data_IF_777530629546
#
_entry.id   IF_777530629546
#
_cell.length_a   1.000
_cell.length_b   1.000
_cell.length_c   1.000
_cell.angle_alpha   90.00
_cell.angle_beta   90.00
_cell.angle_gamma   90.00
#
_symmetry.space_group_name_H-M   'P 1'
#
loop_
_entity.id
_entity.type
_entity.pdbx_description
1 polymer ?
#
# COMPACT_ATOMS: atom_id res chain seq x y z
N UNK A 1 17.64 -36.48 32.44
CA UNK A 1 16.20 -36.59 31.54
C UNK A 1 16.89 -35.94 30.04
N UNK A 2 16.48 -37.11 29.06
CA UNK A 2 16.82 -37.05 27.60
C UNK A 2 15.61 -36.30 26.74
N UNK A 3 16.16 -35.31 26.27
CA UNK A 3 15.14 -34.66 25.58
C UNK A 3 14.97 -34.97 24.08
N UNK A 4 13.71 -34.76 23.33
CA UNK A 4 13.74 -35.83 22.08
C UNK A 4 14.46 -34.57 20.69
N UNK A 5 14.69 -35.58 19.96
CA UNK A 5 15.42 -34.62 18.74
C UNK A 5 14.54 -34.81 18.23
N UNK A 6 14.33 -33.59 17.07
CA UNK A 6 13.29 -32.96 15.87
C UNK A 6 14.16 -33.16 14.28
N UNK A 7 13.13 -34.24 13.68
CA UNK A 7 13.95 -34.58 12.26
C UNK A 7 13.42 -33.40 11.27
N UNK A 8 14.43 -32.88 10.81
CA UNK A 8 14.19 -32.16 9.69
C UNK A 8 13.75 -32.68 8.56
N UNK A 9 12.59 -32.16 7.93
CA UNK A 9 12.29 -32.78 6.15
C UNK A 9 12.43 -31.62 5.75
N UNK A 10 13.95 -31.83 4.77
CA UNK A 10 13.86 -30.88 3.71
C UNK A 10 13.02 -31.62 1.97
N UNK A 11 11.99 -30.52 1.75
CA UNK A 11 11.32 -30.51 0.80
C UNK A 11 11.87 -29.79 -0.45
N UNK A 12 12.92 -30.20 -1.45
CA UNK A 12 13.45 -30.12 -2.83
C UNK A 12 11.96 -29.75 -4.01
N UNK A 13 12.46 -28.48 -4.59
CA UNK A 13 11.73 -27.99 -5.65
C UNK A 13 12.63 -27.89 -6.87
N UNK A 14 11.83 -29.15 -7.81
CA UNK A 14 12.67 -29.00 -9.45
C UNK A 14 12.28 -27.78 -9.95
N UNK A 15 13.14 -27.50 -10.68
CA UNK A 15 12.96 -26.35 -12.00
C UNK A 15 12.79 -26.99 -12.67
N UNK A 16 12.15 -26.91 -14.12
CA UNK A 16 12.03 -27.05 -15.73
C UNK A 16 11.94 -26.00 -16.21
N UNK A 17 13.04 -26.32 -17.50
CA UNK A 17 13.44 -24.94 -18.54
C UNK A 17 12.56 -25.73 -19.79
N UNK A 18 12.27 -25.02 -20.43
CA UNK A 18 12.31 -25.16 -22.23
C UNK A 18 11.31 -24.50 -22.74
N UNK A 19 11.25 -23.81 -23.87
CA UNK A 19 12.54 -23.39 -24.91
C UNK A 19 11.78 -22.59 -25.85
N UNK A 20 12.54 -21.81 -26.35
CA UNK A 20 12.88 -20.96 -27.49
C UNK A 20 11.84 -21.67 -28.83
N UNK A 21 11.41 -21.05 -29.90
CA UNK A 21 11.13 -21.34 -31.12
C UNK A 21 10.76 -20.26 -32.27
N UNK A 22 11.79 -19.92 -32.93
CA UNK A 22 11.61 -18.81 -34.33
C UNK A 22 11.15 -19.95 -35.15
N UNK A 23 9.88 -19.40 -36.47
CA UNK A 23 9.98 -19.85 -37.88
C UNK A 23 9.10 -18.77 -38.37
N UNK A 24 9.54 -18.15 -39.58
CA UNK A 24 10.32 -17.92 -40.84
C UNK A 24 9.17 -19.13 -41.46
N UNK A 25 8.62 -18.59 -42.60
CA UNK A 25 9.23 -17.64 -43.90
C UNK A 25 8.63 -18.43 -45.20
N UNK A 26 8.36 -17.37 -46.06
CA UNK A 26 8.01 -17.72 -47.70
C UNK A 26 7.06 -17.90 -47.72
N UNK A 27 6.38 -17.24 -49.09
CA UNK A 27 6.75 -17.27 -50.34
C UNK A 27 6.45 -15.34 -51.15
N UNK A 28 7.02 -14.63 -51.75
CA UNK A 28 7.97 -14.88 -53.05
C UNK A 28 7.39 -15.15 -54.19
N UNK A 29 7.53 -14.18 -55.06
CA UNK A 29 6.83 -13.69 -56.04
C UNK A 29 6.88 -12.71 -56.68
N UNK A 30 7.84 -11.94 -56.83
CA UNK A 30 8.41 -11.30 -58.75
C UNK A 30 7.60 -10.74 -59.28
N UNK A 31 7.99 -9.71 -60.04
CA UNK A 31 9.07 -8.74 -60.87
C UNK A 31 8.58 -7.80 -61.27
N UNK A 32 9.72 -6.78 -62.18
CA UNK A 32 9.52 -6.10 -63.38
C UNK A 32 8.50 -4.91 -63.41
N UNK A 33 8.92 -3.33 -63.53
CA UNK A 33 9.34 -2.60 -64.60
C UNK A 33 8.27 -1.65 -64.80
N UNK A 34 8.58 -0.15 -64.39
CA UNK A 34 8.73 0.82 -65.11
C UNK A 34 7.98 1.10 -65.82
N UNK A 35 7.24 2.61 -65.78
CA UNK A 35 6.66 3.33 -66.47
C UNK A 35 5.64 4.96 -65.81
N UNK A 36 6.23 6.10 -66.05
CA UNK A 36 5.58 7.11 -65.94
C UNK A 36 5.12 7.28 -67.58
N UNK A 37 3.89 7.82 -67.72
CA UNK A 37 3.70 9.28 -67.82
C UNK A 37 2.15 9.98 -67.47
N UNK A 38 2.28 11.28 -66.69
CA UNK A 38 1.31 11.75 -67.07
C UNK A 38 0.01 12.11 -67.82
N UNK A 39 -1.59 12.17 -67.60
CA UNK A 39 -2.14 12.87 -67.95
C UNK A 39 -3.48 13.55 -66.97
N UNK A 40 -3.84 14.07 -66.57
CA UNK A 40 -5.51 14.92 -66.13
C UNK A 40 -6.16 14.48 -66.67
N UNK A 41 -7.55 14.49 -66.22
CA UNK A 41 -8.94 15.25 -66.35
C UNK A 41 -9.53 15.12 -64.73
N UNK A 42 -9.49 16.58 -64.02
CA UNK A 42 -10.88 16.89 -63.49
C UNK A 42 -12.23 16.34 -63.28
N UNK A 43 -12.47 16.56 -61.58
CA UNK A 43 -14.07 16.70 -60.91
C UNK A 43 -14.20 16.34 -59.36
N UNK A 44 -14.35 17.38 -58.96
CA UNK A 44 -15.44 17.58 -57.69
C UNK A 44 -14.69 17.28 -56.25
N UNK A 45 -14.92 18.16 -55.63
CA UNK A 45 -14.52 18.61 -53.99
C UNK A 45 -15.23 17.74 -53.28
N UNK A 46 -14.63 16.96 -51.96
CA UNK A 46 -15.11 16.91 -51.09
C UNK A 46 -14.76 17.67 -50.09
N UNK A 47 -15.30 18.72 -49.33
CA UNK A 47 -14.39 19.19 -48.35
C UNK A 47 -14.92 18.55 -47.05
N UNK A 48 -13.90 18.46 -46.56
CA UNK A 48 -13.33 17.00 -45.54
C UNK A 48 -14.32 18.28 -44.21
N UNK A 49 -15.34 18.10 -43.54
CA UNK A 49 -16.16 18.35 -42.89
C UNK A 49 -15.42 17.93 -41.65
N UNK A 50 -15.13 19.00 -40.66
CA UNK A 50 -14.38 19.06 -39.13
C UNK A 50 -15.75 18.51 -38.59
N UNK A 51 -14.67 17.03 -37.57
CA UNK A 51 -15.67 16.40 -36.71
C UNK A 51 -16.56 17.89 -35.80
N UNK A 52 -17.86 17.59 -35.72
CA UNK A 52 -18.59 18.44 -34.57
C UNK A 52 -18.22 18.60 -32.85
N UNK A 53 -17.86 19.55 -32.81
CA UNK A 53 -17.01 19.74 -31.26
C UNK A 53 -18.71 19.72 -30.46
N UNK A 54 -18.85 18.35 -29.88
CA UNK A 54 -19.86 18.46 -28.82
C UNK A 54 -19.55 19.52 -27.97
N UNK A 55 -20.61 20.36 -27.17
CA UNK A 55 -19.90 20.68 -25.73
C UNK A 55 -20.21 20.12 -24.81
N UNK A 56 -18.52 19.29 -24.24
CA UNK A 56 -18.84 18.62 -22.89
C UNK A 56 -19.44 19.13 -22.07
N UNK A 57 -20.35 18.85 -21.06
CA UNK A 57 -20.77 19.63 -20.22
C UNK A 57 -19.72 19.80 -18.86
N UNK A 58 -19.01 20.79 -18.44
CA UNK A 58 -17.94 21.05 -17.39
C UNK A 58 -18.73 20.96 -16.24
N UNK A 59 -18.76 19.61 -15.79
CA UNK A 59 -19.38 19.45 -14.21
C UNK A 59 -18.00 19.40 -13.40
N UNK A 60 -18.13 20.66 -13.01
CA UNK A 60 -17.10 21.20 -11.46
C UNK A 60 -17.45 20.13 -10.59
N UNK A 61 -16.45 19.40 -10.89
CA UNK A 61 -16.21 17.92 -9.77
C UNK A 61 -16.23 18.99 -8.57
N UNK A 62 -17.62 19.08 -7.66
CA UNK A 62 -17.17 19.17 -6.29
C UNK A 62 -16.70 18.37 -5.66
N UNK A 63 -15.26 18.43 -4.83
CA UNK A 63 -14.75 17.13 -3.86
C UNK A 63 -15.57 16.80 -3.32
N UNK A 64 -15.65 15.38 -3.33
CA UNK A 64 -16.61 14.49 -2.00
C UNK A 64 -16.31 14.81 -0.67
N UNK A 65 -17.03 14.67 0.25
CA UNK A 65 -16.79 15.66 1.86
C UNK A 65 -15.87 14.02 2.33
N UNK A 66 -14.25 14.27 3.01
CA UNK A 66 -13.60 13.11 3.40
C UNK A 66 -14.50 12.33 4.40
N UNK A 67 -14.64 11.42 4.48
CA UNK A 67 -15.27 10.02 5.42
C UNK A 67 -14.37 10.39 6.33
N UNK A 68 -14.78 10.75 8.00
CA UNK A 68 -14.02 10.86 9.28
C UNK A 68 -14.81 9.67 10.16
N UNK A 69 -13.89 9.03 10.80
CA UNK A 69 -14.80 7.84 11.62
C UNK A 69 -15.01 8.31 13.30
N UNK A 70 -16.12 7.90 14.04
CA UNK A 70 -16.49 8.08 15.51
C UNK A 70 -15.05 7.90 16.04
N UNK A 71 -14.90 9.06 17.37
CA UNK A 71 -14.49 9.36 18.22
C UNK A 71 -14.48 8.16 19.29
N UNK A 72 -13.39 7.38 19.77
CA UNK A 72 -13.42 6.47 20.48
C UNK A 72 -12.24 5.49 20.92
N UNK A 73 -12.25 4.70 21.78
CA UNK A 73 -10.67 3.83 21.88
C UNK A 73 -11.59 2.20 21.38
N UNK A 74 -10.50 1.75 20.41
CA UNK A 74 -10.62 0.37 19.73
C UNK A 74 -10.85 -0.38 20.49
N UNK A 75 -12.02 -1.36 20.03
CA UNK A 75 -11.97 -2.42 21.36
C UNK A 75 -10.54 -3.73 21.08
N UNK A 76 -9.39 -3.27 20.29
CA UNK A 76 -8.44 -4.02 20.14
C UNK A 76 -7.27 -3.38 21.08
N UNK A 77 -6.69 -4.10 21.87
CA UNK A 77 -5.47 -3.30 22.21
C UNK A 77 -4.39 -2.72 21.92
N UNK A 78 -3.99 -1.36 22.11
CA UNK A 78 -3.52 -0.47 21.39
C UNK A 78 -2.21 -0.05 21.39
N UNK A 79 -0.33 -0.31 21.45
CA UNK A 79 0.26 0.16 22.38
C UNK A 79 0.18 1.28 22.95
N UNK A 80 0.38 1.17 24.52
CA UNK A 80 0.37 2.35 25.01
C UNK A 80 1.25 3.39 24.87
N UNK A 81 1.50 4.65 24.70
CA UNK A 81 2.82 5.47 24.08
C UNK A 81 3.67 5.73 25.49
N UNK A 82 3.56 5.73 26.98
CA UNK A 82 3.73 5.39 28.07
C UNK A 82 4.36 4.14 28.15
N UNK A 83 4.31 3.34 27.68
CA UNK A 83 4.74 1.88 27.96
C UNK A 83 5.76 1.41 26.89
N UNK A 84 5.47 2.09 25.90
CA UNK A 84 6.58 1.88 24.69
C UNK A 84 8.13 2.34 25.08
N UNK A 85 8.97 1.75 24.86
CA UNK A 85 10.70 2.04 24.95
C UNK A 85 10.62 3.28 23.91
N UNK A 86 10.47 4.96 23.82
CA UNK A 86 11.27 5.65 23.53
C UNK A 86 12.52 5.57 22.90
N UNK A 87 13.19 5.12 23.59
CA UNK A 87 14.25 5.42 23.20
C UNK A 87 15.22 4.29 22.66
N UNK A 88 14.20 3.35 21.88
CA UNK A 88 14.03 2.33 21.28
C UNK A 88 13.24 2.40 19.80
N UNK A 89 14.35 3.19 18.90
CA UNK A 89 13.97 3.55 17.46
C UNK A 89 12.71 1.99 16.78
N UNK A 90 13.32 1.12 17.09
CA UNK A 90 12.42 -0.21 16.73
C UNK A 90 11.16 -0.75 17.34
N UNK A 91 11.13 -0.39 18.49
CA UNK A 91 9.76 0.01 19.46
C UNK A 91 9.28 1.16 19.17
N UNK A 92 9.29 2.22 19.06
CA UNK A 92 8.46 2.92 18.65
C UNK A 92 8.06 2.73 16.88
N UNK A 93 8.87 2.33 16.32
CA UNK A 93 8.54 2.12 15.10
C UNK A 93 7.47 0.53 14.50
N UNK A 94 7.55 0.13 15.82
CA UNK A 94 6.83 -1.22 15.86
C UNK A 94 5.53 -0.88 16.08
N UNK A 95 5.26 -0.17 17.47
CA UNK A 95 4.07 -0.01 18.55
C UNK A 95 3.51 1.13 17.25
N UNK A 96 3.89 2.17 16.33
CA UNK A 96 3.36 2.74 15.51
C UNK A 96 3.12 2.14 14.57
N UNK A 97 3.56 0.83 13.54
CA UNK A 97 2.68 -0.12 12.77
C UNK A 97 1.91 -0.61 13.09
N UNK A 98 1.82 -0.84 14.14
CA UNK A 98 0.90 -1.89 14.81
C UNK A 98 -0.42 -0.80 14.77
N UNK A 99 -0.10 0.19 15.71
CA UNK A 99 -1.43 1.15 15.73
C UNK A 99 -2.30 1.87 14.18
N UNK A 100 -1.21 1.84 13.47
CA UNK A 100 -1.57 2.51 11.98
C UNK A 100 -2.70 1.50 11.32
N UNK A 101 -2.22 0.11 12.14
CA UNK A 101 -3.30 -1.08 11.05
C UNK A 101 -3.97 -1.63 12.07
N UNK A 102 -4.22 -1.48 13.16
CA UNK A 102 -5.22 -1.83 14.06
C UNK A 102 -6.39 -1.24 13.88
N UNK A 103 -7.25 -1.54 12.92
CA UNK A 103 -8.91 -0.60 12.58
C UNK A 103 -9.91 -1.91 13.32
N UNK A 104 -10.67 -0.28 13.85
CA UNK A 104 -12.25 -0.99 14.14
C UNK A 104 -12.83 -0.56 13.44
N UNK A 105 -13.90 -1.32 12.68
CA UNK A 105 -14.83 -0.70 11.71
C UNK A 105 -16.26 -0.54 11.94
N UNK A 106 -16.44 -0.09 13.14
CA UNK A 106 -17.34 0.26 14.20
C UNK A 106 -17.01 1.94 14.58
N UNK A 107 -15.77 1.99 15.07
CA UNK A 107 -15.08 3.21 15.09
C UNK A 107 -14.61 4.35 13.77
N UNK A 108 -13.48 3.63 12.79
CA UNK A 108 -12.91 4.20 11.98
C UNK A 108 -14.07 4.24 10.43
N UNK A 109 -13.85 5.30 9.58
CA UNK A 109 -14.79 4.99 8.37
C UNK A 109 -13.72 4.62 7.26
N UNK A 110 -12.55 5.10 7.48
CA UNK A 110 -11.54 4.55 6.95
C UNK A 110 -10.28 3.66 7.58
N UNK A 111 -9.16 2.93 7.48
CA UNK A 111 -7.96 2.66 8.14
C UNK A 111 -7.14 3.68 7.62
N UNK A 112 -7.44 5.53 7.21
CA UNK A 112 -6.91 6.58 7.79
C UNK A 112 -7.57 6.87 9.31
N UNK A 113 -8.47 6.10 9.97
CA UNK A 113 -8.80 6.78 10.98
C UNK A 113 -7.88 6.07 11.81
N UNK A 114 -7.50 5.05 11.59
CA UNK A 114 -6.63 4.31 12.44
C UNK A 114 -5.21 4.83 12.33
N UNK A 115 -4.90 5.38 11.32
CA UNK A 115 -3.48 5.83 11.19
C UNK A 115 -3.34 7.43 12.18
N UNK A 116 -4.35 8.18 11.99
CA UNK A 116 -4.52 9.44 12.69
C UNK A 116 -4.14 8.65 14.41
N UNK A 117 -5.02 7.70 14.55
CA UNK A 117 -4.60 7.01 16.47
C UNK A 117 -3.08 7.06 16.63
N UNK A 118 -1.92 6.81 15.73
CA UNK A 118 -0.74 6.63 15.93
C UNK A 118 -0.28 8.00 16.34
N UNK A 119 -0.83 9.43 16.40
CA UNK A 119 0.02 11.03 16.58
C UNK A 119 0.56 10.82 17.85
N UNK A 120 0.93 10.38 19.13
CA UNK A 120 1.40 10.35 20.05
C UNK A 120 2.65 9.56 19.26
N UNK A 121 3.21 9.06 18.74
CA UNK A 121 4.33 8.46 18.65
C UNK A 121 5.12 9.25 17.18
N UNK A 122 4.23 10.32 16.00
CA UNK A 122 4.68 10.80 15.13
C UNK A 122 5.17 12.09 15.39
N UNK A 123 6.56 12.67 14.53
CA UNK A 123 6.47 14.03 14.41
C UNK A 123 5.45 15.18 14.74
N UNK A 124 5.62 16.20 14.83
CA UNK A 124 4.01 17.26 14.78
C UNK A 124 3.63 17.63 13.15
N UNK A 125 4.91 17.48 12.83
CA UNK A 125 4.25 17.63 10.84
C UNK A 125 3.60 16.41 10.66
N UNK A 126 4.59 15.39 10.56
CA UNK A 126 4.35 13.71 9.73
C UNK A 126 2.10 13.59 10.71
N UNK A 127 2.39 14.09 12.20
CA UNK A 127 0.69 14.02 12.35
C UNK A 127 -0.06 15.18 11.85
N UNK A 128 0.04 16.07 11.18
CA UNK A 128 -0.60 16.96 10.47
C UNK A 128 -0.63 16.76 9.27
N UNK A 129 -0.02 16.01 8.48
CA UNK A 129 0.24 15.52 7.04
C UNK A 129 -0.76 14.53 6.81
N UNK A 130 -0.74 13.41 7.88
CA UNK A 130 -2.04 13.06 8.16
C UNK A 130 -3.65 13.39 8.72
N UNK A 131 -3.96 14.25 9.19
CA UNK A 131 -4.69 15.43 9.14
C UNK A 131 -4.98 15.83 8.24
N UNK A 132 -4.53 16.69 7.35
CA UNK A 132 -4.29 17.54 6.30
C UNK A 132 -4.99 16.31 4.79
N UNK A 133 -4.59 14.96 4.87
CA UNK A 133 -4.71 14.07 3.56
C UNK A 133 -5.12 13.26 3.91
N UNK A 134 -6.83 13.18 4.42
CA UNK A 134 -7.80 12.37 4.40
C UNK A 134 -7.83 11.39 2.49
N UNK A 135 -8.35 10.04 2.74
CA UNK A 135 -8.21 9.09 1.87
C UNK A 135 -9.56 10.06 1.31
N UNK A 136 -9.31 10.40 0.03
CA UNK A 136 -10.77 10.73 -0.59
C UNK A 136 -11.24 9.37 -1.39
N UNK A 137 -10.80 8.72 -1.64
CA UNK A 137 -11.02 7.56 -2.14
C UNK A 137 -11.90 6.49 -1.40
N UNK A 138 -13.11 6.03 -1.52
CA UNK A 138 -13.73 4.67 -0.85
C UNK A 138 -12.83 3.70 -0.18
N UNK A 139 -13.54 3.12 0.69
CA UNK A 139 -12.74 1.89 1.16
C UNK A 139 -12.40 0.30 0.54
N UNK A 140 -12.72 0.45 -0.49
CA UNK A 140 -12.57 -1.00 -1.44
C UNK A 140 -12.78 -2.07 -0.97
N UNK A 141 -13.06 -3.26 -1.29
CA UNK A 141 -13.53 -4.30 -1.29
C UNK A 141 -13.69 -5.05 -0.09
N UNK A 142 -12.24 -5.03 0.49
CA UNK A 142 -11.83 -5.59 1.81
C UNK A 142 -12.45 -4.99 2.67
N UNK A 143 -12.32 -3.65 3.23
CA UNK A 143 -12.74 -2.93 3.99
C UNK A 143 -14.51 -3.59 4.13
N UNK A 144 -15.25 -2.97 2.99
CA UNK A 144 -16.63 -3.16 2.92
C UNK A 144 -17.19 -4.70 3.55
N UNK A 145 -16.09 -5.87 3.43
CA UNK A 145 -16.71 -7.00 3.81
C UNK A 145 -15.86 -7.01 5.93
N UNK A 146 -14.99 -6.36 5.88
CA UNK A 146 -14.74 -6.38 7.06
C UNK A 146 -15.67 -5.19 8.01
N UNK A 147 -16.48 -3.89 7.02
CA UNK A 147 -17.19 -3.31 7.97
C UNK A 147 -18.72 -4.11 8.29
N UNK A 148 -19.20 -5.12 7.29
CA UNK A 148 -20.39 -5.67 7.30
C UNK A 148 -20.30 -6.38 8.18
N UNK A 149 -19.01 -7.27 8.95
CA UNK A 149 -19.15 -8.46 10.15
C UNK A 149 -18.28 -7.17 11.05
N UNK A 150 -18.30 -6.26 11.35
CA UNK A 150 -17.92 -4.80 12.42
C UNK A 150 -16.82 -5.54 12.51
N UNK A 151 -15.55 -5.66 12.12
CA UNK A 151 -14.42 -5.93 12.40
C UNK A 151 -14.05 -5.45 13.07
N UNK A 152 -12.82 -6.02 13.57
CA UNK A 152 -11.24 -5.18 14.50
C UNK A 152 -10.01 -5.79 13.88
N UNK A 153 -9.13 -5.88 13.78
CA UNK A 153 -7.90 -6.13 13.01
C UNK A 153 -7.13 -6.33 14.13
N UNK A 154 -6.17 -7.80 14.51
CA UNK A 154 -5.31 -8.14 14.95
C UNK A 154 -4.43 -7.69 13.82
N UNK A 155 -3.18 -7.13 14.54
CA UNK A 155 -2.01 -6.81 13.74
C UNK A 155 -0.13 -7.37 14.66
N UNK A 156 0.18 -8.06 13.70
CA UNK A 156 1.45 -8.45 14.46
C UNK A 156 2.38 -7.94 13.02
N UNK A 157 3.46 -7.45 13.49
CA UNK A 157 5.01 -6.58 12.99
C UNK A 157 6.29 -7.78 13.11
N UNK A 158 6.71 -8.43 12.25
CA UNK A 158 7.74 -8.75 12.10
C UNK A 158 8.56 -7.95 11.59
N UNK A 159 9.79 -8.08 11.94
CA UNK A 159 10.89 -7.29 11.61
C UNK A 159 11.12 -7.86 9.92
N UNK A 160 11.64 -6.88 8.85
CA UNK A 160 11.57 -6.95 7.60
C UNK A 160 13.08 -6.38 7.25
N UNK A 161 13.39 -5.66 8.65
CA UNK A 161 14.52 -5.19 7.70
C UNK A 161 16.16 -6.25 7.13
N UNK A 162 16.27 -5.33 6.26
CA UNK A 162 17.68 -5.93 5.28
C UNK A 162 18.82 -6.39 6.04
N UNK A 163 19.74 -6.86 5.75
CA UNK A 163 21.41 -6.80 6.21
C UNK A 163 21.88 -5.18 5.26
N UNK A 164 21.25 -4.92 4.16
CA UNK A 164 21.85 -3.81 3.98
C UNK A 164 20.88 -2.38 4.22
N UNK A 165 20.48 -2.67 5.26
CA UNK A 165 19.48 -1.40 5.42
C UNK A 165 20.91 -0.22 6.25
N UNK A 166 21.02 0.96 6.14
CA UNK A 166 21.50 2.17 6.79
C UNK A 166 21.26 1.77 8.43
N UNK A 167 22.43 1.73 8.93
CA UNK A 167 22.53 1.86 10.87
C UNK A 167 21.64 2.26 11.32
N UNK A 168 21.18 2.58 12.17
CA UNK A 168 20.56 3.55 13.39
C UNK A 168 21.78 4.50 13.39
N UNK A 169 21.03 6.31 13.29
CA UNK A 169 22.34 7.30 13.49
C UNK A 169 21.62 7.46 15.09
N UNK A 170 22.66 8.55 15.83
CA UNK A 170 22.17 9.16 16.88
C UNK A 170 20.77 10.17 16.46
N UNK A 171 20.48 10.43 15.52
CA UNK A 171 18.93 11.13 15.42
C UNK A 171 18.09 10.39 13.90
N UNK A 172 18.84 9.86 13.64
CA UNK A 172 17.97 9.31 12.47
C UNK A 172 17.69 7.66 12.34
N UNK A 173 16.20 6.70 12.01
CA UNK A 173 16.65 5.32 12.11
C UNK A 173 15.67 4.92 11.19
N UNK A 174 15.65 3.39 10.06
CA UNK A 174 14.82 3.30 8.98
C UNK A 174 14.86 1.76 9.53
N UNK A 175 13.29 1.48 9.76
CA UNK A 175 12.98 -0.44 10.32
C UNK A 175 12.26 -0.16 9.31
N UNK A 176 11.69 -1.50 8.73
CA UNK A 176 11.04 -2.39 7.91
C UNK A 176 10.21 -3.29 8.66
N UNK A 177 9.22 -3.23 8.53
CA UNK A 177 8.04 -4.87 8.99
C UNK A 177 7.05 -5.31 8.29
N UNK A 178 7.25 -6.60 8.27
CA UNK A 178 6.08 -7.33 8.05
C UNK A 178 5.17 -7.02 8.74
N UNK A 179 4.07 -7.05 8.28
CA UNK A 179 2.38 -6.89 9.08
C UNK A 179 1.75 -8.28 8.80
N UNK A 180 1.51 -9.20 9.64
CA UNK A 180 0.30 -9.90 9.04
C UNK A 180 -1.34 -9.18 10.27
N UNK A 181 -2.33 -9.08 9.13
CA UNK A 181 -3.51 -8.11 9.63
C UNK A 181 -4.35 -9.43 9.75
N UNK A 182 -5.01 -9.72 10.57
CA UNK A 182 -6.14 -10.76 10.77
C UNK A 182 -7.34 -9.98 11.23
N UNK A 183 -8.62 -9.51 10.04
CA UNK A 183 -9.75 -9.49 10.96
C UNK A 183 -10.66 -10.58 11.73
N UNK A 184 -11.33 -9.59 12.76
CA UNK A 184 -12.28 -10.80 13.72
C UNK A 184 -13.72 -9.73 13.66
N UNK A 185 -14.40 -10.34 13.66
CA UNK A 185 -15.84 -9.89 13.57
C UNK A 185 -16.54 -9.88 14.84
N UNK A 186 -17.49 -9.29 15.19
CA UNK A 186 -17.88 -9.48 16.25
C UNK A 186 -19.26 -10.20 16.64
N UNK A 187 -19.83 -10.51 15.10
CA UNK A 187 -20.52 -11.71 15.20
C UNK A 187 -19.58 -13.32 15.35
N UNK A 188 -18.73 -13.23 15.45
CA UNK A 188 -17.65 -14.41 15.48
C UNK A 188 -16.90 -14.78 14.22
N UNK A 189 -17.42 -13.73 13.20
CA UNK A 189 -16.62 -13.86 11.99
C UNK A 189 -15.27 -13.43 11.80
N UNK A 190 -14.00 -14.80 11.29
CA UNK A 190 -12.83 -14.45 10.92
C UNK A 190 -12.61 -14.32 9.46
N UNK A 191 -11.47 -13.05 9.07
CA UNK A 191 -11.62 -12.94 7.50
C UNK A 191 -10.13 -13.27 7.44
N UNK A 192 -10.10 -13.76 6.08
CA UNK A 192 -8.58 -14.12 5.95
C UNK A 192 -7.52 -12.87 6.25
N UNK A 193 -6.87 -13.60 6.75
CA UNK A 193 -5.23 -12.77 6.90
C UNK A 193 -5.02 -11.76 5.76
N UNK A 194 -4.27 -11.10 6.37
CA UNK A 194 -3.43 -10.09 4.90
C UNK A 194 -2.25 -9.67 5.23
N UNK A 195 -0.99 -9.91 4.49
CA UNK A 195 0.26 -9.47 4.69
C UNK A 195 0.52 -8.01 3.88
N UNK A 196 1.81 -7.49 4.17
CA UNK A 196 1.97 -6.24 3.99
C UNK A 196 3.33 -5.58 4.81
N UNK A 197 4.09 -4.95 3.80
CA UNK A 197 5.54 -4.56 3.90
C UNK A 197 5.33 -3.08 4.37
N UNK A 198 5.86 -2.39 5.40
CA UNK A 198 6.16 -0.97 5.91
C UNK A 198 7.13 -0.47 6.24
N UNK A 199 7.56 0.03 5.58
CA UNK A 199 8.57 0.87 5.56
C UNK A 199 8.33 2.31 6.99
N UNK A 200 9.70 2.41 8.11
CA UNK A 200 9.25 3.54 9.03
C UNK A 200 10.22 4.27 9.02
N UNK A 201 10.37 5.56 8.85
CA UNK A 201 11.65 6.26 9.46
C UNK A 201 11.05 7.55 10.29
N UNK A 202 12.30 7.05 10.79
CA UNK A 202 11.90 7.87 12.06
C UNK A 202 13.40 9.20 12.78
N UNK A 203 13.44 10.34 13.13
CA UNK A 203 13.90 11.18 14.06
C UNK A 203 14.12 11.47 15.02
N UNK A 204 14.83 12.20 15.71
CA UNK A 204 14.83 12.72 16.94
C UNK A 204 16.11 14.06 16.87
N UNK A 205 15.73 14.80 17.86
CA UNK A 205 16.97 16.28 18.19
C UNK A 205 17.94 15.77 18.51
N UNK A 206 18.26 14.99 19.58
CA UNK A 206 19.40 14.59 19.61
C UNK A 206 19.23 13.02 20.55
N UNK A 207 20.16 12.40 20.85
CA UNK A 207 20.05 11.12 21.58
C UNK A 207 19.84 11.08 22.64
N UNK A 208 19.18 12.15 23.58
CA UNK A 208 18.89 12.28 25.00
C UNK A 208 17.17 12.49 24.64
N UNK A 209 16.54 12.46 23.31
CA UNK A 209 14.98 12.73 23.29
C UNK A 209 14.78 11.07 22.74
N UNK A 210 12.94 11.37 22.95
CA UNK A 210 12.70 10.09 22.32
C UNK A 210 12.37 10.07 20.85
N UNK A 211 12.47 8.97 20.22
CA UNK A 211 12.24 8.86 18.75
C UNK A 211 10.89 9.09 18.58
N UNK A 212 10.92 9.85 17.17
CA UNK A 212 9.51 10.23 16.53
C UNK A 212 9.37 9.28 15.42
N UNK A 213 7.87 8.68 14.72
CA UNK A 213 7.98 8.56 13.08
C UNK A 213 7.68 9.89 12.17
N UNK A 214 8.47 9.87 11.50
CA UNK A 214 8.77 11.40 10.32
C UNK A 214 8.26 10.47 8.89
N UNK A 215 7.92 9.14 8.55
CA UNK A 215 7.11 8.72 7.25
C UNK A 215 6.68 7.39 7.93
N UNK A 216 5.53 6.51 6.97
CA UNK A 216 5.24 5.76 6.89
C UNK A 216 5.20 5.09 5.54
N UNK A 217 5.55 4.00 4.63
CA UNK A 217 5.06 3.74 3.24
C UNK A 217 4.78 2.27 3.44
N UNK A 218 3.69 1.53 3.10
CA UNK A 218 3.08 0.55 3.06
C UNK A 218 3.19 -0.02 1.08
N UNK A 219 3.60 -0.89 1.18
CA UNK A 219 3.81 -1.86 -0.05
C UNK A 219 2.89 -3.09 0.22
N UNK A 220 2.01 -3.41 -0.54
CA UNK A 220 1.40 -4.57 -0.49
C UNK A 220 2.07 -5.41 -1.50
#
# INVERSE_FOLDING_TARGET
MRGPVVLLTSLTLAASLAGCGLGGGRNQGDAHSSGRPSASTRGSGATASAPATYPQPSVAASPLPALVGRTGTPSASLPAPAEVDGKSAIAVARATAVTMWTVDTELDATRWDAAQRAAPFLTPKYAESLRMSPQVSGPGGVWLAWAEHKSVTTVTAASADDLGKPEDSETTAFHAFTLTITPKGRDGWEGPATTMTVFVSLERASATQSWKVSSVRAVD
#
